data_IF_729482963026
#
_entry.id   IF_729482963026
#
_cell.length_a   1.000
_cell.length_b   1.000
_cell.length_c   1.000
_cell.angle_alpha   90.00
_cell.angle_beta   90.00
_cell.angle_gamma   90.00
#
_symmetry.space_group_name_H-M   'P 1'
#
loop_
_entity.id
_entity.type
_entity.pdbx_description
1 polymer ?
#
# COMPACT_ATOMS: atom_id res chain seq x y z
N UNK A 1 9.53 -55.94 -55.33
CA UNK A 1 10.67 -56.73 -55.00
C UNK A 1 11.71 -55.79 -55.36
N UNK A 2 13.05 -55.41 -54.29
CA UNK A 2 13.76 -55.98 -52.93
C UNK A 2 14.12 -54.01 -52.73
N UNK A 3 14.08 -53.79 -51.44
CA UNK A 3 14.65 -54.37 -50.18
C UNK A 3 15.03 -52.83 -49.32
N UNK A 4 14.70 -53.44 -48.56
CA UNK A 4 14.93 -52.20 -47.11
C UNK A 4 16.52 -51.97 -46.76
N UNK A 5 17.06 -50.76 -46.33
CA UNK A 5 17.95 -50.49 -45.93
C UNK A 5 17.96 -49.40 -44.65
N UNK A 6 17.62 -49.57 -43.65
CA UNK A 6 17.56 -48.83 -42.10
C UNK A 6 19.14 -47.88 -42.01
N UNK A 7 18.88 -46.64 -42.20
CA UNK A 7 19.67 -46.41 -41.05
C UNK A 7 19.38 -45.43 -39.83
N UNK A 8 19.70 -45.90 -39.04
CA UNK A 8 19.31 -44.97 -37.40
C UNK A 8 20.57 -44.17 -37.72
N UNK A 9 20.28 -42.70 -37.95
CA UNK A 9 20.88 -41.57 -37.21
C UNK A 9 20.41 -40.98 -35.94
N UNK A 10 21.21 -41.70 -34.58
CA UNK A 10 21.32 -41.30 -33.66
C UNK A 10 21.43 -39.79 -33.33
N UNK A 11 20.63 -39.08 -33.70
CA UNK A 11 21.22 -37.55 -33.65
C UNK A 11 20.63 -37.17 -32.32
N UNK A 12 22.15 -36.91 -31.26
CA UNK A 12 22.67 -37.44 -30.37
C UNK A 12 22.08 -35.23 -29.53
N UNK A 13 20.70 -36.45 -28.35
CA UNK A 13 20.69 -35.00 -27.80
C UNK A 13 21.73 -34.14 -27.35
N UNK A 14 21.28 -33.05 -28.30
CA UNK A 14 22.29 -31.76 -27.42
C UNK A 14 20.65 -31.61 -26.25
N UNK A 15 21.13 -31.73 -25.36
CA UNK A 15 20.13 -31.23 -24.03
C UNK A 15 20.87 -29.93 -23.78
N UNK A 16 20.03 -28.81 -24.60
CA UNK A 16 20.05 -27.43 -24.46
C UNK A 16 18.90 -27.34 -23.35
N UNK A 17 19.96 -27.36 -22.47
CA UNK A 17 19.15 -26.70 -21.06
C UNK A 17 18.39 -25.07 -21.48
N UNK A 18 17.12 -25.66 -21.67
CA UNK A 18 15.69 -24.00 -21.72
C UNK A 18 16.62 -23.14 -20.74
N UNK A 19 17.24 -22.13 -21.85
CA UNK A 19 18.19 -21.10 -20.39
C UNK A 19 16.40 -20.74 -19.94
N UNK A 20 16.09 -20.57 -19.31
CA UNK A 20 14.70 -20.20 -18.11
C UNK A 20 14.75 -18.83 -18.24
N UNK A 21 14.47 -17.99 -18.55
CA UNK A 21 15.10 -16.51 -18.87
C UNK A 21 13.36 -15.55 -18.20
N UNK A 22 12.55 -16.79 -17.79
CA UNK A 22 11.63 -16.15 -17.50
C UNK A 22 11.63 -14.97 -16.44
N UNK A 23 12.78 -15.19 -15.41
CA UNK A 23 12.68 -13.78 -14.62
C UNK A 23 13.15 -12.66 -15.29
N UNK A 24 13.77 -12.64 -16.46
CA UNK A 24 14.53 -11.26 -16.75
C UNK A 24 13.56 -10.84 -17.73
N UNK A 25 12.59 -11.84 -18.50
CA UNK A 25 11.15 -11.29 -19.09
C UNK A 25 10.21 -10.60 -17.93
N UNK A 26 10.32 -11.41 -16.62
CA UNK A 26 9.04 -10.40 -15.61
C UNK A 26 9.51 -9.26 -15.65
N UNK A 27 11.15 -9.07 -15.33
CA UNK A 27 11.91 -7.78 -14.38
C UNK A 27 11.91 -6.58 -15.95
N UNK A 28 12.07 -7.18 -17.18
CA UNK A 28 11.49 -6.43 -18.55
C UNK A 28 10.00 -6.01 -18.60
N UNK A 29 9.32 -6.48 -18.25
CA UNK A 29 7.37 -6.04 -18.03
C UNK A 29 7.68 -5.59 -17.10
N UNK A 30 8.23 -5.72 -15.83
CA UNK A 30 7.83 -4.19 -14.57
C UNK A 30 8.50 -3.34 -15.25
N UNK A 31 9.91 -3.16 -16.01
CA UNK A 31 10.56 -2.21 -16.20
C UNK A 31 9.64 -1.19 -17.16
N UNK A 32 9.37 -2.09 -17.91
CA UNK A 32 8.43 -1.57 -19.27
C UNK A 32 7.04 -0.46 -18.51
N UNK A 33 6.50 -1.36 -17.77
CA UNK A 33 5.17 -1.10 -17.02
C UNK A 33 5.49 -0.04 -16.33
N UNK A 34 6.41 0.68 -15.54
CA UNK A 34 7.02 1.60 -14.49
C UNK A 34 7.68 2.52 -15.63
N UNK A 35 8.31 2.39 -16.73
CA UNK A 35 8.47 3.31 -17.44
C UNK A 35 7.38 4.61 -18.11
N UNK A 36 6.03 3.09 -18.67
CA UNK A 36 4.71 3.96 -18.84
C UNK A 36 4.18 4.86 -17.81
N UNK A 37 4.16 4.32 -17.22
CA UNK A 37 3.78 4.97 -15.72
C UNK A 37 4.67 6.15 -15.42
N UNK A 38 6.04 6.38 -16.11
CA UNK A 38 6.70 7.54 -15.57
C UNK A 38 6.56 8.68 -16.67
N UNK A 39 6.24 7.87 -17.92
CA UNK A 39 5.56 8.85 -19.15
C UNK A 39 4.30 9.55 -18.53
N UNK A 40 3.47 8.77 -18.72
CA UNK A 40 1.97 9.52 -17.68
C UNK A 40 2.29 10.61 -16.93
N UNK A 41 3.06 10.21 -15.98
CA UNK A 41 3.10 11.30 -14.97
C UNK A 41 3.76 12.31 -15.33
N UNK A 42 5.39 12.13 -16.39
CA UNK A 42 5.67 13.22 -16.93
C UNK A 42 4.97 14.36 -17.55
N UNK A 43 3.74 13.64 -18.59
CA UNK A 43 2.81 14.17 -19.24
C UNK A 43 2.30 15.07 -17.95
N UNK A 44 1.20 14.84 -17.07
CA UNK A 44 0.67 15.23 -16.08
C UNK A 44 1.08 16.19 -15.40
N UNK A 45 2.46 16.28 -14.91
CA UNK A 45 3.26 17.18 -14.21
C UNK A 45 3.18 18.27 -15.33
N UNK A 46 3.95 18.25 -16.74
CA UNK A 46 3.87 19.43 -17.26
C UNK A 46 2.12 20.24 -17.37
N UNK A 47 1.20 19.08 -17.42
CA UNK A 47 0.13 19.67 -17.47
C UNK A 47 -0.39 20.85 -16.03
N UNK A 48 -0.02 20.57 -14.79
CA UNK A 48 -0.34 20.87 -13.60
C UNK A 48 0.77 21.98 -13.76
N UNK A 49 1.99 22.28 -14.08
CA UNK A 49 2.83 23.41 -14.00
C UNK A 49 2.25 24.47 -14.77
N UNK A 50 2.07 24.35 -16.19
CA UNK A 50 1.42 25.34 -16.92
C UNK A 50 -0.10 25.69 -15.89
N UNK A 51 -1.33 25.15 -15.83
CA UNK A 51 -1.94 25.21 -14.80
C UNK A 51 -1.88 25.81 -13.53
N UNK A 52 -0.73 26.06 -12.80
CA UNK A 52 -0.25 26.49 -11.71
C UNK A 52 0.53 27.80 -12.21
N UNK A 53 1.08 27.87 -13.19
CA UNK A 53 1.53 29.25 -14.39
C UNK A 53 0.47 29.97 -14.05
N UNK A 54 -0.40 29.72 -14.78
CA UNK A 54 -1.71 30.82 -15.31
C UNK A 54 -2.35 30.89 -13.94
N UNK A 55 -2.73 30.16 -13.12
CA UNK A 55 -3.24 30.90 -11.72
C UNK A 55 -2.65 31.88 -11.36
N UNK A 56 -1.11 31.47 -11.30
CA UNK A 56 -0.93 32.97 -10.53
C UNK A 56 -0.47 34.13 -11.46
N UNK A 57 -0.52 33.76 -12.84
CA UNK A 57 -0.70 35.03 -13.65
C UNK A 57 -2.07 35.89 -13.51
N UNK A 58 -3.33 35.51 -13.08
CA UNK A 58 -4.60 35.68 -12.65
C UNK A 58 -4.56 36.19 -11.32
N UNK A 59 -3.79 35.73 -10.20
CA UNK A 59 -4.13 36.32 -8.83
C UNK A 59 -2.66 37.38 -8.97
N UNK A 60 -2.04 37.65 -9.56
CA UNK A 60 -1.22 39.07 -9.64
C UNK A 60 -1.67 39.74 -10.93
N UNK A 61 -2.88 39.76 -11.63
CA UNK A 61 -4.23 40.48 -12.23
C UNK A 61 -5.12 40.56 -11.99
N UNK A 62 -5.55 40.61 -10.11
CA UNK A 62 -6.28 40.88 -9.31
C UNK A 62 -7.51 40.12 -10.16
N UNK A 63 -7.79 39.31 -11.29
CA UNK A 63 -8.70 38.32 -11.85
C UNK A 63 -8.85 37.25 -10.40
N UNK A 64 -10.82 37.74 -10.09
CA UNK A 64 -11.14 36.66 -9.55
C UNK A 64 -11.93 35.50 -10.05
N UNK A 65 -12.35 34.16 -8.80
CA UNK A 65 -12.60 33.38 -9.79
C UNK A 65 -14.20 33.40 -9.83
N UNK A 66 -15.05 33.19 -11.21
CA UNK A 66 -16.32 33.09 -11.26
C UNK A 66 -17.22 32.61 -11.14
N UNK A 67 -16.99 30.79 -11.02
CA UNK A 67 -17.31 29.33 -10.68
C UNK A 67 -16.13 28.31 -11.51
N UNK A 68 -16.82 27.51 -10.45
CA UNK A 68 -15.45 26.31 -10.82
C UNK A 68 -17.07 24.77 -11.41
N UNK A 69 -16.26 24.26 -12.67
CA UNK A 69 -17.07 22.89 -13.06
C UNK A 69 -16.50 21.91 -12.52
N UNK A 70 -17.54 20.57 -11.99
CA UNK A 70 -16.94 19.74 -12.38
C UNK A 70 -17.31 19.16 -13.51
N UNK A 71 -15.62 18.47 -14.56
CA UNK A 71 -15.89 17.54 -15.88
C UNK A 71 -16.54 16.40 -15.67
N UNK A 72 -16.68 15.27 -14.54
CA UNK A 72 -17.02 14.23 -14.31
C UNK A 72 -15.83 13.20 -14.40
N UNK A 73 -14.50 13.09 -14.81
CA UNK A 73 -13.79 12.74 -15.29
C UNK A 73 -12.45 13.00 -14.09
N UNK A 74 -12.72 13.77 -13.03
CA UNK A 74 -11.88 14.05 -11.73
C UNK A 74 -11.15 15.44 -12.27
N UNK A 75 -11.38 15.76 -13.31
CA UNK A 75 -10.99 16.98 -13.63
C UNK A 75 -11.83 18.03 -13.23
N UNK A 76 -11.23 19.56 -13.13
CA UNK A 76 -12.16 20.58 -12.38
C UNK A 76 -12.00 22.08 -13.62
N UNK A 77 -13.38 22.59 -13.81
CA UNK A 77 -12.27 23.67 -14.86
C UNK A 77 -12.64 24.90 -14.19
N UNK A 78 -12.18 25.98 -13.51
CA UNK A 78 -12.10 27.17 -13.14
C UNK A 78 -12.57 28.15 -14.03
N UNK A 79 -13.36 28.55 -13.80
CA UNK A 79 -13.60 30.21 -15.11
C UNK A 79 -13.53 31.41 -13.99
N UNK A 80 -12.88 31.96 -15.03
CA UNK A 80 -12.07 33.42 -13.77
C UNK A 80 -12.93 34.62 -14.61
N UNK A 81 -13.00 35.93 -14.25
CA UNK A 81 -13.61 37.09 -14.71
C UNK A 81 -13.39 37.50 -15.59
N UNK A 82 -12.58 37.71 -16.00
CA UNK A 82 -11.67 38.02 -16.92
C UNK A 82 -12.17 37.11 -18.62
N UNK A 83 -12.97 35.97 -18.06
CA UNK A 83 -13.47 35.36 -19.22
C UNK A 83 -12.24 34.19 -19.56
N UNK A 84 -11.50 34.27 -19.09
CA UNK A 84 -10.60 32.94 -19.22
C UNK A 84 -10.63 31.28 -18.40
N UNK A 85 -10.21 30.37 -18.52
CA UNK A 85 -10.49 29.35 -17.77
C UNK A 85 -9.18 28.80 -17.47
N UNK A 86 -9.05 27.42 -16.28
CA UNK A 86 -7.80 26.55 -16.28
C UNK A 86 -8.24 25.36 -15.90
N UNK A 87 -7.99 24.12 -16.27
CA UNK A 87 -8.69 22.76 -16.23
C UNK A 87 -7.21 22.74 -15.05
N UNK A 88 -7.51 21.73 -13.83
CA UNK A 88 -7.09 21.08 -13.11
C UNK A 88 -7.27 19.76 -12.57
N UNK A 89 -6.61 18.47 -12.36
CA UNK A 89 -6.55 17.36 -12.02
C UNK A 89 -6.79 17.05 -10.39
N UNK A 90 -7.67 16.11 -9.86
CA UNK A 90 -7.47 15.98 -8.57
C UNK A 90 -6.09 14.73 -9.48
N UNK A 91 -5.22 14.53 -7.60
CA UNK A 91 -4.22 13.43 -7.61
C UNK A 91 -5.60 12.31 -7.59
N UNK A 92 -4.45 11.00 -7.54
CA UNK A 92 -5.11 9.84 -7.36
C UNK A 92 -5.26 9.56 -5.07
N UNK A 93 -6.45 9.02 -4.92
CA UNK A 93 -6.03 9.01 -3.62
C UNK A 93 -5.00 8.04 -3.13
N UNK A 94 -4.58 8.13 -2.26
CA UNK A 94 -3.80 7.12 -1.45
C UNK A 94 -4.48 6.14 -0.66
N UNK A 95 -3.57 5.01 -0.84
CA UNK A 95 -4.10 3.93 0.13
C UNK A 95 -4.44 4.11 1.20
N UNK A 96 -5.80 3.39 1.85
CA UNK A 96 -6.36 4.02 3.31
C UNK A 96 -5.12 3.34 4.19
N UNK A 97 -4.95 3.56 4.94
CA UNK A 97 -4.45 3.26 6.24
C UNK A 97 -4.70 2.59 7.26
N UNK A 98 -3.72 1.50 7.48
CA UNK A 98 -4.13 0.39 8.10
C UNK A 98 -4.60 1.28 9.07
N UNK A 99 -5.79 0.88 10.04
CA UNK A 99 -6.36 1.26 11.43
C UNK A 99 -5.46 0.35 12.19
N UNK A 100 -4.76 1.36 13.45
CA UNK A 100 -3.64 0.95 14.13
C UNK A 100 -4.43 -0.15 15.44
N UNK A 101 -3.70 -1.34 15.41
CA UNK A 101 -3.87 -2.39 16.74
C UNK A 101 -4.54 -1.37 17.91
N UNK A 102 -5.48 -1.81 18.23
CA UNK A 102 -6.14 -1.67 19.35
C UNK A 102 -5.94 -2.25 20.49
N UNK A 103 -5.40 -1.64 21.29
CA UNK A 103 -5.25 -2.47 23.01
C UNK A 103 -6.80 -2.86 23.20
N UNK A 104 -7.47 -3.96 23.59
CA UNK A 104 -8.72 -3.99 24.48
C UNK A 104 -8.22 -5.35 25.71
N UNK A 105 -9.54 -5.22 26.47
CA UNK A 105 -9.41 -5.94 27.50
C UNK A 105 -10.89 -7.46 27.34
N UNK A 106 -10.09 -8.74 27.46
CA UNK A 106 -11.47 -9.70 27.37
C UNK A 106 -11.10 -10.45 28.37
N UNK A 107 -12.47 -10.93 28.90
CA UNK A 107 -13.04 -11.94 30.00
C UNK A 107 -12.96 -13.06 29.23
N UNK A 108 -12.14 -13.83 30.24
CA UNK A 108 -12.54 -15.57 30.20
C UNK A 108 -12.34 -16.38 31.97
N UNK A 109 -13.63 -16.92 32.49
CA UNK A 109 -13.66 -16.93 33.46
C UNK A 109 -13.76 -16.37 34.79
N UNK A 110 -13.97 -15.34 34.37
CA UNK A 110 -13.99 -14.27 35.68
C UNK A 110 -12.45 -13.78 35.78
N UNK A 111 -11.68 -14.03 34.91
CA UNK A 111 -10.04 -13.07 34.25
C UNK A 111 -9.96 -12.03 33.71
N UNK A 112 -9.74 -10.98 33.40
CA UNK A 112 -9.32 -10.28 32.71
C UNK A 112 -7.98 -9.82 31.88
N UNK A 113 -8.00 -10.22 30.99
CA UNK A 113 -6.81 -10.47 29.96
C UNK A 113 -6.63 -8.91 28.81
N UNK A 114 -5.20 -9.08 29.00
CA UNK A 114 -5.19 -7.77 27.73
C UNK A 114 -5.35 -8.51 26.16
N UNK A 115 -5.65 -7.90 25.48
CA UNK A 115 -5.77 -8.45 23.81
C UNK A 115 -5.37 -7.36 23.28
N UNK A 116 -5.14 -7.56 21.37
CA UNK A 116 -5.40 -6.04 21.03
C UNK A 116 -6.46 -7.08 19.63
N UNK A 117 -7.35 -5.89 19.13
CA UNK A 117 -7.79 -6.18 18.25
C UNK A 117 -7.32 -5.85 16.46
N UNK A 118 -7.09 -6.88 15.82
CA UNK A 118 -7.09 -6.74 14.46
C UNK A 118 -7.76 -5.79 13.71
N UNK A 119 -7.26 -5.22 12.68
CA UNK A 119 -8.34 -4.48 11.27
C UNK A 119 -9.38 -5.49 11.30
N UNK A 120 -9.20 -6.72 10.57
CA UNK A 120 -10.44 -7.74 10.24
C UNK A 120 -11.42 -7.64 11.42
N UNK A 121 -11.06 -7.40 12.62
CA UNK A 121 -12.36 -7.13 14.04
C UNK A 121 -11.81 -8.79 14.89
N UNK A 122 -11.01 -9.07 14.41
CA UNK A 122 -10.35 -10.69 15.45
C UNK A 122 -9.72 -10.48 16.41
N UNK A 123 -9.44 -10.83 17.69
CA UNK A 123 -8.83 -10.45 19.09
C UNK A 123 -7.88 -11.63 18.86
N UNK A 124 -6.65 -11.28 19.43
CA UNK A 124 -5.55 -11.82 19.78
C UNK A 124 -5.08 -11.61 20.91
N UNK A 125 -4.80 -13.01 22.27
CA UNK A 125 -4.23 -12.11 23.34
C UNK A 125 -2.52 -11.92 23.17
N UNK A 126 -2.49 -11.22 24.46
CA UNK A 126 -0.89 -10.51 24.74
C UNK A 126 -0.13 -11.41 25.64
N UNK A 127 0.65 -12.15 25.18
CA UNK A 127 1.12 -13.11 25.93
C UNK A 127 2.37 -12.65 26.68
N UNK A 128 2.70 -13.10 27.60
CA UNK A 128 4.20 -13.26 28.24
C UNK A 128 5.13 -13.86 27.61
N UNK A 129 6.56 -13.99 28.30
CA UNK A 129 7.37 -14.53 27.36
C UNK A 129 7.40 -16.28 27.72
N UNK A 130 6.83 -16.87 28.74
CA UNK A 130 6.58 -17.87 28.39
C UNK A 130 5.09 -18.37 28.03
N UNK A 131 4.55 -17.80 27.26
CA UNK A 131 3.21 -17.71 26.13
C UNK A 131 1.95 -17.79 27.23
N UNK A 132 2.08 -17.25 28.44
CA UNK A 132 0.95 -17.22 29.36
C UNK A 132 -0.06 -15.99 28.82
N UNK A 133 -1.47 -15.84 29.29
CA UNK A 133 -2.01 -14.83 28.65
C UNK A 133 -2.11 -13.59 29.84
N UNK A 134 -1.90 -12.54 29.83
CA UNK A 134 -1.41 -11.40 30.78
C UNK A 134 -2.53 -11.10 31.42
N UNK A 135 -2.64 -11.22 32.58
CA UNK A 135 -4.08 -10.63 33.35
C UNK A 135 -4.05 -9.64 33.62
N UNK A 136 -5.20 -8.36 33.36
CA UNK A 136 -5.37 -6.84 33.63
C UNK A 136 -4.95 -6.86 35.14
N UNK A 137 -5.19 -7.75 36.05
CA UNK A 137 -4.59 -7.07 37.23
C UNK A 137 -3.19 -7.89 37.29
N UNK A 138 -2.40 -7.05 38.42
CA UNK A 138 -1.19 -7.98 39.02
C UNK A 138 -2.05 -8.27 40.28
N UNK A 139 -1.01 -9.54 40.40
CA UNK A 139 -1.28 -9.97 41.71
C UNK A 139 -0.54 -9.07 43.04
N UNK A 140 -1.37 -8.95 44.02
CA UNK A 140 -0.92 -7.65 44.54
C UNK A 140 0.26 -8.83 45.89
N UNK A 141 1.30 -7.99 46.48
CA UNK A 141 2.47 -8.58 46.85
C UNK A 141 1.82 -8.98 48.09
N UNK A 142 2.09 -10.55 48.63
CA UNK A 142 1.67 -10.83 49.85
C UNK A 142 2.71 -10.40 51.10
N UNK A 143 2.60 -9.30 51.68
CA UNK A 143 3.80 -8.99 53.09
C UNK A 143 3.26 -9.56 53.80
N UNK A 144 3.97 -10.52 54.40
CA UNK A 144 3.65 -10.98 55.71
C UNK A 144 5.22 -10.65 56.66
N UNK A 145 4.55 -9.85 58.08
CA UNK A 145 5.70 -9.84 58.66
C UNK A 145 5.79 -10.80 60.17
N UNK A 146 6.89 -11.05 60.35
CA UNK A 146 7.61 -12.28 60.75
C UNK A 146 6.90 -12.29 62.24
N UNK A 147 6.91 -13.12 63.34
CA UNK A 147 6.63 -12.97 64.58
C UNK A 147 7.75 -12.37 65.18
N UNK A 148 8.95 -11.50 64.76
CA UNK A 148 9.92 -10.83 65.43
C UNK A 148 9.64 -9.30 64.62
N UNK A 149 8.84 -9.04 64.07
CA UNK A 149 8.49 -7.30 63.93
C UNK A 149 9.14 -7.08 62.31
N UNK A 150 9.97 -7.93 61.78
CA UNK A 150 10.82 -7.34 60.69
C UNK A 150 10.19 -7.43 58.86
N UNK A 151 10.25 -6.36 58.21
CA UNK A 151 9.64 -6.83 56.89
C UNK A 151 10.42 -7.53 56.16
#
# INVERSE_FOLDING_TARGET
MTGFFTSLALLGGLSSCTFDDTSLKDSIDDLTSRVEALEDFQEQVQGDIASLQDIISKLNSSVTVNNVVDNGDGSWTINFSDGTSVTIRNGQDGEDGLTPPSITVVEEDGTYYWAYENADGTTDFILDDDGNKIPVSGEAPQVRINEDGYW
#
